data_IF_079900719516
#
_entry.id   IF_079900719516
#
_cell.length_a   1.000
_cell.length_b   1.000
_cell.length_c   1.000
_cell.angle_alpha   90.00
_cell.angle_beta   90.00
_cell.angle_gamma   90.00
#
_symmetry.space_group_name_H-M   'P 1'
#
loop_
_entity.id
_entity.type
_entity.pdbx_description
1 polymer ?
#
# COMPACT_ATOMS: atom_id res chain seq x y z
N UNK A 1 56.99 -4.47 -13.89
CA UNK A 1 55.93 -5.48 -13.40
C UNK A 1 55.82 -5.68 -11.77
N UNK A 2 54.94 -5.30 -11.74
CA UNK A 2 53.52 -6.33 -10.97
C UNK A 2 52.34 -5.85 -11.45
N UNK A 3 51.44 -7.00 -11.77
CA UNK A 3 50.53 -7.05 -12.71
C UNK A 3 49.32 -6.99 -11.42
N UNK A 4 48.60 -5.63 -11.89
CA UNK A 4 47.55 -5.35 -11.08
C UNK A 4 46.08 -6.27 -11.77
N UNK A 5 45.81 -7.08 -10.73
CA UNK A 5 45.19 -8.29 -11.47
C UNK A 5 43.46 -7.65 -11.65
N UNK A 6 43.03 -6.90 -12.11
CA UNK A 6 41.57 -6.05 -12.03
C UNK A 6 40.38 -7.37 -12.30
N UNK A 7 39.76 -7.09 -11.36
CA UNK A 7 38.42 -8.17 -11.29
C UNK A 7 37.36 -7.56 -12.43
N UNK A 8 37.16 -8.70 -12.96
CA UNK A 8 35.89 -8.55 -14.10
C UNK A 8 35.16 -7.17 -14.11
N UNK A 9 34.74 -6.38 -14.75
CA UNK A 9 33.26 -6.04 -15.23
C UNK A 9 32.34 -6.78 -15.55
N UNK A 10 31.76 -6.95 -14.75
CA UNK A 10 30.19 -7.68 -15.00
C UNK A 10 29.34 -6.66 -16.38
N UNK A 11 29.00 -7.11 -17.35
CA UNK A 11 28.22 -6.82 -18.34
C UNK A 11 26.87 -7.64 -17.86
N UNK A 12 26.20 -6.19 -17.71
CA UNK A 12 24.18 -6.91 -17.55
C UNK A 12 24.07 -7.18 -18.93
N UNK A 13 24.07 -9.23 -19.09
CA UNK A 13 23.29 -9.51 -20.49
C UNK A 13 21.81 -9.02 -20.47
N UNK A 14 21.57 -9.07 -21.44
CA UNK A 14 19.92 -8.47 -21.72
C UNK A 14 19.08 -10.11 -21.51
N UNK A 15 18.30 -10.03 -20.72
CA UNK A 15 17.00 -10.74 -20.51
C UNK A 15 17.14 -10.97 -18.84
N UNK A 16 16.18 -9.98 -18.39
CA UNK A 16 15.41 -10.12 -16.92
C UNK A 16 14.11 -8.82 -16.75
N UNK A 17 13.21 -9.67 -16.29
CA UNK A 17 11.78 -9.01 -16.38
C UNK A 17 12.28 -8.15 -14.77
N UNK A 18 11.03 -6.97 -14.91
CA UNK A 18 11.06 -5.81 -14.20
C UNK A 18 12.17 -5.92 -12.87
N UNK A 19 13.46 -5.80 -12.68
CA UNK A 19 14.22 -5.29 -11.77
C UNK A 19 14.21 -3.34 -11.85
N UNK A 20 13.41 -2.97 -11.15
CA UNK A 20 13.67 -1.69 -10.99
C UNK A 20 14.50 -0.88 -10.28
N UNK A 21 15.65 -1.16 -10.65
CA UNK A 21 16.90 -1.22 -10.07
C UNK A 21 17.84 0.09 -10.57
N UNK A 22 18.28 1.09 -10.39
CA UNK A 22 19.19 2.39 -10.72
C UNK A 22 20.03 2.87 -9.94
N UNK A 23 21.62 2.84 -10.60
CA UNK A 23 22.83 3.37 -10.12
C UNK A 23 23.03 4.87 -9.85
N UNK A 24 23.27 5.60 -9.03
CA UNK A 24 24.05 6.92 -9.20
C UNK A 24 25.29 6.91 -7.89
N UNK A 25 26.19 8.21 -8.73
CA UNK A 25 27.29 8.24 -7.81
C UNK A 25 27.12 9.87 -7.40
N UNK A 26 27.96 10.51 -6.47
CA UNK A 26 27.67 11.74 -6.21
C UNK A 26 28.97 11.35 -5.43
N UNK A 27 29.91 12.68 -5.93
CA UNK A 27 31.15 13.32 -5.61
C UNK A 27 31.00 14.79 -4.45
N UNK A 28 31.11 14.71 -3.74
CA UNK A 28 31.49 15.87 -2.51
C UNK A 28 31.83 16.99 -3.03
N UNK A 29 33.21 16.83 -3.76
CA UNK A 29 33.97 17.76 -4.42
C UNK A 29 32.95 18.54 -5.77
N UNK A 30 32.64 19.74 -5.45
CA UNK A 30 31.70 20.15 -7.23
C UNK A 30 29.96 19.35 -7.21
N UNK A 31 30.07 19.01 -5.76
CA UNK A 31 28.56 18.42 -5.66
C UNK A 31 27.51 17.97 -7.15
N UNK A 32 29.24 17.05 -7.51
CA UNK A 32 28.51 16.59 -9.24
C UNK A 32 27.50 15.16 -8.75
N UNK A 33 26.82 14.45 -9.76
CA UNK A 33 25.72 13.88 -9.44
C UNK A 33 26.34 12.89 -10.93
N UNK A 34 26.18 11.64 -11.01
CA UNK A 34 25.60 10.78 -12.00
C UNK A 34 24.48 9.54 -12.27
N UNK A 35 23.47 9.69 -12.71
CA UNK A 35 22.55 8.98 -12.51
C UNK A 35 22.44 7.84 -13.53
N UNK A 36 21.95 6.82 -13.35
CA UNK A 36 21.95 5.68 -14.47
C UNK A 36 20.62 5.77 -15.09
N UNK A 37 20.91 5.33 -16.62
CA UNK A 37 19.43 5.21 -17.60
C UNK A 37 18.06 5.14 -16.61
N UNK A 38 18.40 4.13 -15.76
CA UNK A 38 17.11 3.53 -14.82
C UNK A 38 16.61 4.80 -14.04
N UNK A 39 17.81 5.58 -13.24
CA UNK A 39 17.29 6.26 -12.54
C UNK A 39 16.91 7.79 -12.88
N UNK A 40 17.16 7.90 -14.54
CA UNK A 40 16.47 9.04 -14.45
C UNK A 40 15.17 8.67 -15.47
N UNK A 41 14.85 7.65 -15.98
CA UNK A 41 13.68 6.81 -16.45
C UNK A 41 12.55 6.96 -15.23
N UNK A 42 12.88 6.83 -13.89
CA UNK A 42 12.79 6.53 -12.35
C UNK A 42 11.57 7.58 -12.42
N UNK A 43 13.01 9.19 -12.74
CA UNK A 43 12.43 10.30 -12.30
C UNK A 43 11.36 10.75 -13.89
N UNK A 44 11.61 10.16 -14.36
CA UNK A 44 10.16 10.27 -15.82
C UNK A 44 11.07 11.08 -16.77
N UNK A 45 12.85 11.51 -16.96
CA UNK A 45 13.98 11.70 -18.08
C UNK A 45 14.30 10.44 -18.89
N UNK A 46 13.87 10.71 -19.98
CA UNK A 46 14.75 10.40 -21.23
C UNK A 46 16.74 10.67 -20.83
N UNK A 47 17.17 8.97 -21.23
CA UNK A 47 18.55 8.96 -20.39
C UNK A 47 19.12 10.20 -21.40
N UNK A 48 20.05 10.49 -20.84
CA UNK A 48 21.37 11.82 -21.25
C UNK A 48 20.26 12.74 -21.48
N UNK A 49 18.87 13.29 -20.79
CA UNK A 49 18.65 14.35 -21.09
C UNK A 49 18.48 15.78 -20.52
N UNK A 50 19.15 15.06 -19.02
CA UNK A 50 19.11 15.96 -18.12
C UNK A 50 20.64 15.89 -17.44
N UNK A 51 21.07 17.05 -17.04
CA UNK A 51 22.28 16.62 -15.74
C UNK A 51 21.73 16.60 -14.49
N UNK A 52 22.18 15.66 -13.65
CA UNK A 52 21.76 15.39 -12.45
C UNK A 52 22.08 15.83 -11.31
N UNK A 53 21.38 17.50 -10.58
CA UNK A 53 22.08 17.56 -9.45
C UNK A 53 21.53 17.98 -8.31
N UNK A 54 21.96 18.39 -7.17
CA UNK A 54 21.37 18.13 -5.80
C UNK A 54 20.07 18.91 -5.99
N UNK A 55 20.15 20.31 -6.03
CA UNK A 55 18.82 20.94 -6.51
C UNK A 55 17.64 20.53 -7.32
N UNK A 56 17.83 19.29 -8.42
CA UNK A 56 17.01 18.47 -9.12
C UNK A 56 16.76 17.17 -8.48
N UNK A 57 17.57 16.53 -7.72
CA UNK A 57 17.31 15.78 -7.04
C UNK A 57 16.08 16.27 -5.68
N UNK A 58 16.51 17.02 -4.94
CA UNK A 58 15.39 17.38 -3.96
C UNK A 58 14.14 18.04 -4.45
N UNK A 59 13.93 18.72 -5.77
CA UNK A 59 13.09 18.99 -6.70
C UNK A 59 11.98 17.44 -6.43
N UNK A 60 12.25 16.52 -7.14
CA UNK A 60 11.72 15.02 -6.99
C UNK A 60 11.45 14.86 -5.71
N UNK A 61 11.94 15.21 -4.71
CA UNK A 61 11.42 14.84 -3.39
C UNK A 61 9.71 15.00 -2.77
N UNK A 62 9.38 14.37 -2.21
CA UNK A 62 7.60 14.47 -1.69
C UNK A 62 8.16 15.71 -0.41
N UNK A 63 7.27 16.69 -0.66
CA UNK A 63 7.23 17.96 0.36
C UNK A 63 7.40 17.78 1.45
N UNK A 64 7.00 16.67 2.52
CA UNK A 64 7.14 16.06 3.76
C UNK A 64 8.30 15.69 3.81
N UNK A 65 8.91 14.89 2.77
CA UNK A 65 10.01 14.17 2.86
C UNK A 65 11.58 15.03 2.87
N UNK A 66 11.17 16.43 1.97
CA UNK A 66 12.61 16.90 1.22
C UNK A 66 13.10 17.35 2.26
N UNK A 67 12.87 18.17 3.34
CA UNK A 67 13.73 18.35 4.60
C UNK A 67 14.70 17.66 5.18
N UNK A 68 14.00 16.21 5.43
CA UNK A 68 14.64 15.07 6.08
C UNK A 68 15.67 14.60 4.86
N UNK A 69 15.43 14.95 3.95
CA UNK A 69 16.51 13.69 3.06
C UNK A 69 17.51 15.26 2.97
N UNK A 70 17.52 16.36 2.40
CA UNK A 70 18.63 17.58 2.72
C UNK A 70 19.95 17.34 4.06
N UNK A 71 18.53 17.11 5.26
CA UNK A 71 19.65 16.66 5.89
C UNK A 71 20.13 16.06 6.24
N UNK A 72 19.98 14.57 5.79
CA UNK A 72 20.49 13.23 5.59
C UNK A 72 21.78 13.45 4.40
N UNK A 73 21.88 14.06 3.71
CA UNK A 73 22.53 14.54 2.08
C UNK A 73 23.97 15.62 2.95
N UNK A 74 23.75 16.44 3.58
CA UNK A 74 24.16 17.01 4.67
C UNK A 74 24.98 16.23 5.74
N UNK A 75 24.49 15.49 6.29
CA UNK A 75 24.96 14.24 7.39
C UNK A 75 26.30 13.58 6.17
N UNK A 76 26.09 13.10 5.12
CA UNK A 76 26.51 12.10 4.46
C UNK A 76 27.94 13.14 4.32
N UNK A 77 28.08 14.32 3.62
CA UNK A 77 28.66 14.99 3.36
C UNK A 77 29.89 15.44 4.82
N UNK A 78 29.61 16.02 5.53
CA UNK A 78 30.15 16.16 6.91
C UNK A 78 30.43 14.86 7.97
N UNK A 79 29.84 13.42 7.94
CA UNK A 79 30.16 12.71 8.91
C UNK A 79 30.67 11.06 8.52
N UNK A 80 30.30 11.67 7.04
CA UNK A 80 31.11 10.00 5.95
C UNK A 80 30.32 8.51 6.45
N UNK A 81 29.60 7.89 5.65
CA UNK A 81 29.32 6.48 6.17
C UNK A 81 28.57 6.12 5.09
N UNK A 82 28.46 4.56 4.98
CA UNK A 82 27.21 4.14 4.35
C UNK A 82 25.92 4.56 4.89
N UNK A 83 25.12 4.70 4.36
CA UNK A 83 23.55 4.72 4.41
C UNK A 83 22.16 4.10 3.72
N UNK A 84 21.30 3.77 4.47
CA UNK A 84 20.07 3.79 3.54
C UNK A 84 19.00 4.15 3.70
N UNK A 85 17.89 4.74 3.26
CA UNK A 85 16.88 5.52 3.20
C UNK A 85 15.66 4.93 2.39
N UNK A 86 14.43 4.82 3.12
CA UNK A 86 13.42 4.57 2.38
C UNK A 86 12.41 5.47 2.45
N UNK A 87 12.29 6.32 0.79
CA UNK A 87 11.23 7.25 1.03
C UNK A 87 10.55 7.34 -0.63
N UNK A 88 9.87 8.59 -0.39
CA UNK A 88 8.84 8.89 -1.20
C UNK A 88 9.39 9.90 -2.04
N UNK A 89 9.93 9.78 -3.97
CA UNK A 89 9.61 10.93 -4.49
C UNK A 89 8.47 10.68 -5.83
N UNK A 90 8.67 12.11 -6.77
CA UNK A 90 7.64 12.28 -7.42
C UNK A 90 8.32 12.89 -8.53
N UNK A 91 7.73 11.89 -9.47
CA UNK A 91 8.48 11.99 -11.21
C UNK A 91 7.96 13.06 -11.91
N UNK A 92 8.21 13.33 -13.12
CA UNK A 92 7.97 14.77 -14.04
C UNK A 92 6.59 14.49 -14.38
N UNK A 93 6.06 13.50 -14.23
CA UNK A 93 4.38 13.06 -14.41
C UNK A 93 3.52 13.40 -13.26
N UNK A 94 3.93 13.59 -12.10
CA UNK A 94 3.62 13.39 -10.76
C UNK A 94 3.10 12.59 -9.86
N UNK A 95 3.59 10.92 -10.80
CA UNK A 95 3.58 10.26 -9.47
C UNK A 95 4.48 9.83 -8.71
N UNK A 96 3.45 9.81 -7.33
CA UNK A 96 4.56 8.95 -6.20
C UNK A 96 5.60 7.70 -6.49
N UNK A 97 6.92 7.67 -6.22
CA UNK A 97 7.47 6.49 -5.80
C UNK A 97 7.87 6.22 -4.80
N UNK A 98 7.69 4.71 -4.70
CA UNK A 98 8.08 3.89 -2.83
C UNK A 98 9.94 3.79 -3.46
N UNK A 99 10.83 4.46 -3.06
CA UNK A 99 12.06 3.60 -3.29
C UNK A 99 12.78 3.47 -1.85
N UNK A 100 13.36 2.32 -2.11
CA UNK A 100 14.73 2.27 -1.12
C UNK A 100 16.52 2.88 -1.66
N UNK A 101 16.82 3.76 -0.98
CA UNK A 101 18.41 3.99 -1.46
C UNK A 101 19.27 3.22 -0.47
N UNK A 102 20.52 2.61 -0.79
CA UNK A 102 21.18 2.08 -0.59
C UNK A 102 22.95 2.84 -1.03
N UNK A 103 23.62 3.35 -0.26
CA UNK A 103 24.91 3.69 -0.86
C UNK A 103 25.98 3.46 0.64
N UNK A 104 27.30 3.37 -0.59
CA UNK A 104 28.73 3.21 0.21
C UNK A 104 29.13 4.73 0.15
N UNK A 105 30.44 4.23 0.64
CA UNK A 105 31.71 5.49 -0.24
C UNK A 105 32.23 5.39 -0.99
N UNK A 106 32.51 6.26 -1.89
CA UNK A 106 33.72 6.13 -3.09
C UNK A 106 35.26 6.65 -2.17
N UNK A 107 35.84 6.29 -2.69
CA UNK A 107 37.39 6.51 -2.20
C UNK A 107 38.67 6.77 -3.24
N UNK A 108 39.73 7.96 -3.03
CA UNK A 108 40.41 7.89 -3.92
C UNK A 108 41.68 7.20 -3.47
N UNK A 109 42.44 7.20 -4.57
CA UNK A 109 43.89 5.81 -4.26
C UNK A 109 44.97 6.47 -3.21
N UNK A 110 44.26 7.67 -2.48
CA UNK A 110 44.76 7.89 -0.89
C UNK A 110 43.96 7.69 0.19
N UNK A 111 42.85 6.50 -0.44
CA UNK A 111 42.05 6.49 1.39
C UNK A 111 41.16 7.81 1.34
N UNK A 112 41.29 8.79 0.60
CA UNK A 112 39.79 9.51 1.12
C UNK A 112 39.14 9.37 0.80
N UNK A 113 37.64 10.23 1.49
CA UNK A 113 36.58 9.57 0.79
C UNK A 113 35.99 10.96 -0.15
N UNK A 114 35.81 10.73 -1.24
CA UNK A 114 35.65 11.47 -1.66
C UNK A 114 34.12 11.56 -2.95
N UNK A 115 33.25 10.73 -2.04
CA UNK A 115 31.96 10.98 -2.58
C UNK A 115 31.02 9.59 -2.07
N UNK A 116 30.09 8.78 -2.68
CA UNK A 116 29.36 7.80 -2.58
C UNK A 116 28.99 7.24 -3.72
N UNK A 117 28.26 6.20 -3.88
CA UNK A 117 27.91 5.24 -4.55
C UNK A 117 26.40 4.51 -4.33
N UNK A 118 26.15 4.32 -5.01
CA UNK A 118 24.91 3.21 -4.61
C UNK A 118 23.55 2.71 -5.72
N UNK A 119 22.58 2.20 -5.15
CA UNK A 119 21.68 1.68 -5.60
C UNK A 119 19.92 2.63 -5.26
N UNK A 120 19.04 3.42 -6.23
CA UNK A 120 17.61 3.08 -6.01
C UNK A 120 17.55 1.78 -6.28
N UNK A 121 16.56 1.03 -5.47
CA UNK A 121 15.19 0.31 -5.44
C UNK A 121 14.12 0.63 -5.60
N UNK A 122 13.04 0.58 -6.87
CA UNK A 122 11.76 1.48 -6.81
C UNK A 122 10.87 -0.14 -6.14
N UNK A 123 10.17 0.45 -5.55
CA UNK A 123 9.02 -0.07 -4.73
C UNK A 123 7.43 -0.32 -4.92
N UNK A 124 7.56 1.10 -5.96
CA UNK A 124 5.81 1.21 -6.24
C UNK A 124 5.40 -0.19 -6.90
N UNK A 125 5.48 -0.49 -7.53
CA UNK A 125 4.87 -2.03 -7.99
C UNK A 125 4.47 -3.11 -6.87
N UNK A 126 5.34 -2.97 -6.25
CA UNK A 126 5.52 -4.88 -4.95
C UNK A 126 4.47 -3.85 -4.18
N UNK A 127 4.77 -2.53 -3.64
CA UNK A 127 3.28 -1.79 -2.49
C UNK A 127 2.39 -1.84 -3.40
N UNK A 128 2.02 -1.74 -4.33
CA UNK A 128 0.97 -1.56 -5.04
C UNK A 128 0.07 -2.81 -5.01
N UNK A 129 0.58 -3.75 -5.44
CA UNK A 129 0.56 -4.86 -5.66
C UNK A 129 0.45 -5.94 -3.99
N UNK A 130 0.64 -5.30 -3.19
CA UNK A 130 0.38 -6.02 -1.95
C UNK A 130 -0.63 -5.27 -1.36
N UNK A 131 -0.37 -3.88 -1.65
CA UNK A 131 -2.00 -2.71 -1.16
C UNK A 131 -3.40 -3.81 -1.74
N UNK A 132 -3.16 -4.28 -3.00
CA UNK A 132 -4.32 -4.20 -3.85
C UNK A 132 -4.67 -5.78 -3.48
N UNK A 133 -3.74 -6.57 -3.48
CA UNK A 133 -4.05 -8.29 -2.76
C UNK A 133 -4.70 -8.02 -1.55
N UNK A 134 -4.33 -6.93 -0.32
CA UNK A 134 -4.69 -6.62 0.55
C UNK A 134 -6.70 -6.59 0.69
N UNK A 135 -6.51 -5.29 -0.59
CA UNK A 135 -7.77 -4.84 -0.77
C UNK A 135 -8.70 -6.11 -1.23
N UNK A 136 -8.38 -7.14 -2.26
CA UNK A 136 -8.87 -8.02 -2.91
C UNK A 136 -9.15 -9.32 -1.53
N UNK A 137 -8.54 -9.85 -0.59
CA UNK A 137 -9.21 -10.34 0.03
C UNK A 137 -9.71 -9.52 1.18
N UNK A 138 -9.70 -8.40 1.60
CA UNK A 138 -10.51 -8.14 2.76
C UNK A 138 -11.86 -7.49 2.42
N UNK A 139 -12.26 -7.04 1.45
CA UNK A 139 -13.08 -6.93 -0.10
C UNK A 139 -14.38 -7.64 0.58
N UNK A 140 -14.37 -9.05 0.19
CA UNK A 140 -15.26 -10.29 0.42
C UNK A 140 -15.77 -10.44 1.88
N UNK A 141 -14.81 -10.45 2.79
CA UNK A 141 -15.17 -10.55 4.08
C UNK A 141 -15.95 -9.20 4.54
N UNK A 142 -16.08 -8.06 4.35
CA UNK A 142 -16.76 -7.03 4.39
C UNK A 142 -18.39 -7.11 4.21
N UNK A 143 -18.23 -7.88 2.70
CA UNK A 143 -19.44 -7.58 2.34
C UNK A 143 -20.55 -8.83 2.94
N UNK A 144 -19.66 -9.83 2.87
CA UNK A 144 -20.48 -11.16 3.76
C UNK A 144 -21.01 -10.88 5.45
N UNK A 145 -19.80 -9.72 6.33
CA UNK A 145 -19.78 -9.50 7.30
C UNK A 145 -21.00 -8.39 7.42
N UNK A 146 -21.36 -7.83 6.30
CA UNK A 146 -22.61 -7.03 5.85
C UNK A 146 -23.51 -7.61 5.50
N UNK A 147 -23.44 -8.57 4.61
CA UNK A 147 -24.80 -9.31 4.32
C UNK A 147 -25.84 -10.34 5.73
N UNK A 148 -24.31 -10.45 6.86
CA UNK A 148 -24.94 -11.59 7.56
C UNK A 148 -25.71 -10.68 8.90
N UNK A 149 -25.32 -9.16 9.37
CA UNK A 149 -25.67 -8.40 9.95
C UNK A 149 -26.90 -7.89 9.61
N UNK A 150 -27.32 -7.07 8.29
CA UNK A 150 -28.60 -7.07 7.69
C UNK A 150 -29.46 -7.98 7.30
N UNK A 151 -29.00 -9.38 7.62
CA UNK A 151 -30.49 -10.33 7.60
C UNK A 151 -30.92 -10.63 9.09
N UNK A 152 -29.68 -11.08 9.71
CA UNK A 152 -30.24 -11.26 11.23
C UNK A 152 -30.66 -9.89 11.76
N UNK A 153 -30.19 -8.48 11.09
CA UNK A 153 -31.79 -7.51 11.40
C UNK A 153 -32.86 -7.25 11.08
N UNK A 154 -32.95 -8.18 9.83
CA UNK A 154 -34.09 -8.03 9.51
C UNK A 154 -35.08 -9.38 10.07
N UNK A 155 -34.53 -10.74 10.63
CA UNK A 155 -35.50 -11.51 11.31
C UNK A 155 -35.48 -11.07 12.77
N UNK A 156 -34.72 -10.44 13.55
CA UNK A 156 -35.33 -9.45 14.66
C UNK A 156 -36.14 -8.67 14.61
N UNK A 157 -36.50 -8.02 13.42
CA UNK A 157 -37.36 -6.92 12.96
C UNK A 157 -38.68 -7.75 12.99
N UNK A 158 -38.75 -9.03 12.49
CA UNK A 158 -39.66 -10.03 12.18
C UNK A 158 -40.06 -10.54 13.38
N UNK A 159 -39.11 -10.98 14.37
CA UNK A 159 -39.71 -11.64 15.63
C UNK A 159 -40.03 -11.00 16.24
N UNK A 160 -38.96 -9.67 16.90
CA UNK A 160 -39.58 -8.58 18.06
C UNK A 160 -40.25 -7.33 18.12
N UNK A 161 -40.97 -6.95 16.30
CA UNK A 161 -41.34 -6.03 15.75
C UNK A 161 -41.06 -4.95 16.11
N UNK A 162 -39.53 -4.90 15.97
CA UNK A 162 -38.71 -3.55 16.31
C UNK A 162 -38.15 -2.92 14.82
N UNK A 163 -37.87 -2.07 14.91
CA UNK A 163 -36.91 -1.20 13.66
C UNK A 163 -35.91 -1.66 13.96
N UNK A 164 -35.23 -1.37 12.57
CA UNK A 164 -33.88 -1.74 11.88
C UNK A 164 -32.46 -1.12 12.82
N UNK A 165 -32.73 -0.12 13.98
CA UNK A 165 -31.88 0.55 14.53
C UNK A 165 -32.11 -0.06 15.56
N UNK A 166 -33.29 -0.30 16.41
CA UNK A 166 -33.02 -1.11 17.18
C UNK A 166 -32.88 -2.73 17.30
N UNK A 167 -32.62 -3.26 16.34
CA UNK A 167 -32.32 -4.57 15.61
C UNK A 167 -31.03 -4.72 16.04
N UNK A 168 -30.15 -3.96 15.23
CA UNK A 168 -28.93 -3.66 15.44
C UNK A 168 -28.28 -3.22 16.70
N UNK A 169 -29.03 -2.29 17.55
CA UNK A 169 -28.85 -1.80 18.96
C UNK A 169 -28.49 -3.57 19.63
N UNK A 170 -29.89 -4.92 19.60
CA UNK A 170 -29.65 -5.71 20.22
C UNK A 170 -28.68 -6.77 19.77
N UNK A 171 -28.37 -6.64 18.49
CA UNK A 171 -27.23 -7.40 17.95
C UNK A 171 -25.36 -7.02 18.62
N UNK A 172 -25.42 -5.72 18.54
CA UNK A 172 -24.31 -4.83 19.12
C UNK A 172 -24.34 -4.94 20.91
N UNK A 173 -25.10 -4.69 21.68
CA UNK A 173 -25.36 -5.20 23.17
C UNK A 173 -24.96 -6.25 23.12
N UNK A 174 -25.37 -7.75 22.70
CA UNK A 174 -25.19 -8.75 22.45
C UNK A 174 -23.20 -9.15 22.73
N UNK A 175 -23.46 -8.59 21.35
CA UNK A 175 -21.80 -8.51 21.42
C UNK A 175 -20.97 -8.34 22.02
N UNK A 176 -21.21 -6.59 23.11
CA UNK A 176 -20.27 -6.21 23.79
C UNK A 176 -20.26 -7.31 25.03
N UNK A 177 -21.48 -7.58 25.42
CA UNK A 177 -21.81 -8.27 26.64
C UNK A 177 -21.09 -9.99 26.65
N UNK A 178 -20.94 -10.48 25.29
CA UNK A 178 -19.73 -11.77 25.26
C UNK A 178 -18.52 -11.39 24.65
N UNK A 179 -18.14 -10.13 24.50
CA UNK A 179 -16.96 -9.78 23.54
C UNK A 179 -16.99 -10.44 22.39
N UNK A 180 -17.38 -10.81 21.93
CA UNK A 180 -17.83 -11.57 20.41
C UNK A 180 -17.99 -10.49 19.24
N UNK A 181 -17.61 -10.91 18.06
CA UNK A 181 -17.30 -10.14 17.17
C UNK A 181 -18.64 -9.89 16.75
N UNK A 182 -19.41 -8.70 16.40
CA UNK A 182 -20.57 -8.36 15.75
C UNK A 182 -20.99 -8.86 14.70
N UNK A 183 -20.11 -9.47 13.61
CA UNK A 183 -20.10 -9.97 12.59
C UNK A 183 -20.18 -11.52 12.72
N UNK A 184 -19.47 -12.22 13.76
CA UNK A 184 -19.81 -13.49 14.35
C UNK A 184 -20.80 -13.50 15.01
N UNK A 185 -21.04 -13.20 15.69
CA UNK A 185 -22.45 -13.55 15.86
C UNK A 185 -23.67 -12.90 15.60
N UNK A 186 -23.35 -12.32 14.51
CA UNK A 186 -24.90 -11.83 13.16
C UNK A 186 -24.87 -13.28 12.51
N UNK A 187 -23.60 -13.78 11.82
CA UNK A 187 -23.19 -15.00 11.05
C UNK A 187 -24.00 -16.24 11.87
N UNK A 188 -23.74 -16.37 13.25
CA UNK A 188 -24.21 -17.51 14.05
C UNK A 188 -25.90 -17.60 14.19
N UNK A 189 -26.79 -15.86 14.15
CA UNK A 189 -27.91 -16.19 14.81
C UNK A 189 -28.60 -16.28 12.77
N UNK A 190 -27.66 -16.26 11.84
CA UNK A 190 -28.50 -16.49 10.78
C UNK A 190 -28.68 -17.59 10.68
N UNK A 191 -27.53 -18.54 10.78
CA UNK A 191 -27.42 -20.12 10.87
C UNK A 191 -28.49 -20.61 11.67
N UNK A 192 -28.71 -20.14 12.44
CA UNK A 192 -29.46 -20.89 13.70
C UNK A 192 -30.56 -20.60 13.43
N UNK A 193 -31.37 -19.72 12.37
CA UNK A 193 -32.24 -19.27 12.34
C UNK A 193 -33.68 -20.60 12.08
N UNK A 194 -33.00 -21.20 11.55
CA UNK A 194 -33.74 -22.68 11.02
C UNK A 194 -33.98 -23.58 12.34
N UNK A 195 -33.26 -23.47 13.12
CA UNK A 195 -33.67 -23.80 14.41
C UNK A 195 -35.04 -23.85 15.18
N UNK A 196 -35.17 -22.08 14.65
CA UNK A 196 -36.42 -21.59 15.45
C UNK A 196 -37.67 -22.16 15.01
N UNK A 197 -38.13 -23.25 15.21
CA UNK A 197 -39.24 -23.93 14.47
C UNK A 197 -40.49 -23.04 15.18
N UNK A 198 -41.07 -21.71 14.31
CA UNK A 198 -42.26 -21.17 14.37
C UNK A 198 -42.85 -21.14 12.98
N UNK A 199 -44.00 -22.02 12.48
CA UNK A 199 -44.31 -21.77 11.90
C UNK A 199 -46.59 -21.38 12.61
N UNK A 200 -46.45 -20.44 13.16
CA UNK A 200 -48.50 -19.66 13.59
C UNK A 200 -48.32 -19.87 11.62
N UNK A 201 -49.42 -20.47 11.32
CA UNK A 201 -50.06 -20.92 9.94
C UNK A 201 -50.05 -19.02 9.15
N UNK A 202 -50.56 -18.29 10.64
CA UNK A 202 -51.27 -16.78 10.47
C UNK A 202 -49.98 -15.57 9.83
N UNK A 203 -48.74 -16.05 10.46
CA UNK A 203 -47.42 -15.51 10.19
C UNK A 203 -47.00 -15.63 8.93
N UNK A 204 -47.27 -16.85 8.54
CA UNK A 204 -47.10 -17.00 7.27
C UNK A 204 -47.92 -16.80 5.99
N UNK A 205 -48.88 -16.77 6.29
CA UNK A 205 -49.83 -16.36 5.10
C UNK A 205 -50.33 -14.69 5.24
N UNK A 206 -50.05 -14.23 6.23
CA UNK A 206 -48.93 -12.56 5.94
C UNK A 206 -47.86 -12.33 5.34
N UNK A 207 -46.80 -13.29 5.43
CA UNK A 207 -46.00 -13.10 4.50
C UNK A 207 -46.05 -13.52 3.46
N UNK A 208 -46.92 -14.11 3.11
CA UNK A 208 -46.96 -14.66 1.36
C UNK A 208 -48.05 -13.92 0.95
N UNK A 209 -49.04 -12.92 1.71
CA UNK A 209 -49.70 -12.02 0.96
C UNK A 209 -49.00 -11.07 0.45
N UNK A 210 -48.02 -10.32 1.47
CA UNK A 210 -46.90 -9.05 1.58
C UNK A 210 -46.13 -9.69 0.78
N UNK A 211 -45.48 -10.50 0.32
CA UNK A 211 -44.72 -10.97 -0.83
C UNK A 211 -45.34 -11.15 -2.23
N UNK A 212 -46.00 -11.71 -2.14
CA UNK A 212 -47.26 -11.84 -3.74
C UNK A 212 -47.81 -9.92 -4.04
N UNK A 213 -48.27 -9.29 -3.36
CA UNK A 213 -48.64 -8.08 -3.45
C UNK A 213 -47.66 -6.73 -3.22
N UNK A 214 -46.15 -6.91 -2.59
CA UNK A 214 -45.54 -6.21 -2.66
C UNK A 214 -45.18 -5.18 -3.66
N UNK A 215 -45.08 -5.79 -4.96
CA UNK A 215 -44.87 -5.08 -6.59
C UNK A 215 -45.92 -3.97 -6.78
N UNK A 216 -47.42 -4.36 -6.05
CA UNK A 216 -47.96 -3.41 -5.93
C UNK A 216 -47.95 -2.41 -5.63
N UNK A 217 -47.54 -2.22 -4.46
CA UNK A 217 -47.07 -0.82 -3.88
C UNK A 217 -45.95 -0.15 -4.18
N UNK A 218 -45.37 -0.78 -5.19
CA UNK A 218 -43.78 -0.07 -5.55
C UNK A 218 -43.76 0.93 -6.79
N UNK A 219 -44.86 1.01 -6.85
CA UNK A 219 -45.46 2.32 -8.55
C UNK A 219 -45.42 3.76 -7.38
N UNK A 220 -44.33 3.83 -8.03
CA UNK A 220 -43.84 5.51 -8.46
C UNK A 220 -42.91 5.78 -9.29
#
# INVERSE_FOLDING_TARGET
MPSSNLAPRVRPGEHGEDLNVGEFRFWFVGQRWEWSDEVARMHGYEPGTVEPTTELLLSHKHPDDRQHVQDLLDQALHQGGSFSSRHRFIDTAGHEHTVIVLADRMYNDQGAVVGTEGFYVDLTDSVEKTRRKVLDAALPELFEARAAIEQAKGALMVVYGVDADQAFAMLQWRSQQTNTKLRALAAQVVADLDTVQHHSDALRREFDHLLLTVHERMVR
#
